data_IF_842230621399
#
_entry.id   IF_842230621399
#
_cell.length_a   1.000
_cell.length_b   1.000
_cell.length_c   1.000
_cell.angle_alpha   90.00
_cell.angle_beta   90.00
_cell.angle_gamma   90.00
#
_symmetry.space_group_name_H-M   'P 1'
#
loop_
_entity.id
_entity.type
_entity.pdbx_description
1 polymer ?
#
# COMPACT_ATOMS: atom_id res chain seq x y z
N UNK A 1 8.16 0.83 18.01
CA UNK A 1 7.57 1.96 17.18
C UNK A 1 6.17 2.06 17.47
N UNK A 2 5.38 3.09 17.25
CA UNK A 2 3.67 3.30 17.36
C UNK A 2 3.31 3.58 16.13
N UNK A 3 2.52 3.73 15.87
CA UNK A 3 1.71 4.06 14.52
C UNK A 3 1.97 5.51 14.06
N UNK A 4 1.44 6.32 14.70
CA UNK A 4 1.87 7.43 14.48
C UNK A 4 3.36 8.22 14.16
N UNK A 5 4.27 7.51 14.74
CA UNK A 5 5.49 7.65 14.54
C UNK A 5 5.83 7.33 13.16
N UNK A 6 5.30 6.22 12.71
CA UNK A 6 5.25 5.59 11.18
C UNK A 6 4.86 6.46 10.75
N UNK A 7 3.37 7.20 10.79
CA UNK A 7 2.43 7.97 10.04
C UNK A 7 3.47 9.18 9.36
N UNK A 8 3.97 9.81 10.66
CA UNK A 8 4.92 10.62 10.39
C UNK A 8 6.33 10.63 9.57
N UNK A 9 6.95 9.73 9.87
CA UNK A 9 7.83 9.02 8.40
C UNK A 9 7.65 8.90 7.03
N UNK A 10 6.51 8.09 6.62
CA UNK A 10 5.75 8.14 6.05
C UNK A 10 5.71 9.49 5.02
N UNK A 11 4.79 10.61 5.75
CA UNK A 11 4.65 11.80 5.71
C UNK A 11 5.89 12.25 5.17
N UNK A 12 6.81 12.50 5.88
CA UNK A 12 8.04 13.48 5.39
C UNK A 12 8.82 12.61 4.62
N UNK A 13 8.88 11.56 4.10
CA UNK A 13 9.49 10.93 3.22
C UNK A 13 8.30 10.67 1.65
N UNK A 14 7.52 10.13 1.71
CA UNK A 14 6.74 10.71 0.74
C UNK A 14 6.31 11.79 -0.20
N UNK A 15 6.28 11.67 -1.47
CA UNK A 15 6.03 13.00 -2.90
C UNK A 15 5.09 13.75 -2.00
N UNK A 16 5.03 14.64 -3.07
CA UNK A 16 3.75 15.53 -2.72
C UNK A 16 2.07 14.66 -3.00
N UNK A 17 2.62 14.01 -4.28
CA UNK A 17 1.28 12.96 -4.69
C UNK A 17 1.75 11.82 -5.61
N UNK A 18 1.33 10.63 -5.26
CA UNK A 18 1.55 9.14 -5.85
C UNK A 18 2.77 8.54 -5.35
N UNK A 19 3.48 7.63 -6.25
CA UNK A 19 4.27 7.06 -5.28
C UNK A 19 5.86 7.45 -5.59
N UNK A 20 6.73 7.08 -4.23
CA UNK A 20 8.09 7.85 -3.97
C UNK A 20 9.08 6.41 -3.96
N UNK A 21 9.87 6.48 -5.09
CA UNK A 21 10.90 5.63 -4.29
C UNK A 21 12.05 6.21 -3.22
N UNK A 22 12.43 5.09 -2.44
CA UNK A 22 13.07 5.19 -1.27
C UNK A 22 14.63 4.41 -1.58
N UNK A 23 15.92 5.17 -1.22
CA UNK A 23 16.81 4.55 -1.16
C UNK A 23 17.16 2.98 -0.62
N UNK A 24 16.01 2.45 -0.06
CA UNK A 24 15.73 1.27 0.53
C UNK A 24 15.31 0.50 -0.88
N UNK A 25 15.88 -0.74 -1.00
CA UNK A 25 15.79 -1.72 -2.28
C UNK A 25 14.16 -2.19 -2.05
N UNK A 26 13.41 -2.63 -2.96
CA UNK A 26 11.95 -2.68 -2.80
C UNK A 26 11.14 -2.15 -1.78
N UNK A 27 11.46 -0.83 -1.03
CA UNK A 27 10.82 0.18 -0.46
C UNK A 27 10.18 1.47 -1.47
N UNK A 28 8.43 1.60 -1.22
CA UNK A 28 8.46 2.57 -1.80
C UNK A 28 7.44 3.01 -0.83
N UNK A 29 7.25 4.61 -0.54
CA UNK A 29 5.71 4.95 -0.58
C UNK A 29 5.17 5.85 -1.04
N UNK A 30 3.51 6.00 -0.38
CA UNK A 30 3.01 6.97 -1.66
C UNK A 30 2.02 7.86 -0.93
N UNK A 31 1.65 8.54 -1.62
CA UNK A 31 0.59 9.80 -0.93
C UNK A 31 -0.54 9.57 -2.14
N UNK A 32 -1.79 9.69 -1.76
CA UNK A 32 -2.77 10.10 -2.53
C UNK A 32 -3.79 10.81 -2.32
N UNK A 33 -3.85 11.88 -2.78
CA UNK A 33 -4.44 13.42 -2.09
C UNK A 33 -6.06 13.44 -2.91
N UNK A 34 -6.03 12.57 -3.98
CA UNK A 34 -7.79 12.65 -4.21
C UNK A 34 -7.89 11.25 -4.80
N UNK A 35 -9.87 10.94 -4.48
CA UNK A 35 -10.09 10.12 -4.99
C UNK A 35 -9.84 9.21 -5.80
N UNK A 36 -9.30 8.15 -5.95
CA UNK A 36 -8.82 6.99 -7.14
C UNK A 36 -10.58 6.42 -7.25
N UNK A 37 -10.75 6.42 -8.15
CA UNK A 37 -11.99 5.20 -8.90
C UNK A 37 -11.55 4.25 -8.82
N UNK A 38 -12.49 2.90 -8.68
CA UNK A 38 -12.15 1.69 -8.85
C UNK A 38 -11.36 1.52 -10.45
N UNK A 39 -10.47 1.00 -10.11
CA UNK A 39 -8.94 1.01 -11.55
C UNK A 39 -8.68 -0.36 -11.47
N UNK A 40 -8.62 -1.65 -12.45
CA UNK A 40 -7.90 -2.99 -12.32
C UNK A 40 -6.35 -2.12 -12.07
N UNK A 41 -5.14 -3.40 -12.21
CA UNK A 41 -3.94 -3.38 -11.80
C UNK A 41 -3.54 -4.62 -11.45
N UNK A 42 -2.27 -4.97 -11.28
CA UNK A 42 -1.50 -6.07 -11.19
C UNK A 42 -0.67 -6.13 -9.97
N UNK A 43 -1.07 -6.14 -8.50
CA UNK A 43 -0.21 -6.23 -7.62
C UNK A 43 0.86 -7.45 -7.82
N UNK A 44 1.96 -6.68 -8.11
CA UNK A 44 3.62 -7.71 -7.88
C UNK A 44 3.07 -8.33 -6.21
N UNK A 45 4.18 -9.37 -6.38
CA UNK A 45 4.55 -9.70 -5.09
C UNK A 45 5.20 -8.81 -4.08
N UNK A 46 4.38 -8.23 -3.19
CA UNK A 46 4.83 -7.22 -2.41
C UNK A 46 3.49 -7.41 -1.17
N UNK A 47 4.14 -6.50 0.18
CA UNK A 47 3.10 -5.83 1.19
C UNK A 47 3.10 -4.40 0.93
N UNK A 48 1.69 -3.96 1.03
CA UNK A 48 1.30 -2.89 1.03
C UNK A 48 0.66 -2.81 2.25
N UNK A 49 1.01 -1.90 3.22
CA UNK A 49 0.48 -1.23 4.28
C UNK A 49 -0.29 0.28 4.46
N UNK A 50 -1.59 0.53 4.98
CA UNK A 50 -1.69 2.14 5.14
C UNK A 50 -1.51 2.21 6.73
N UNK A 51 -0.86 3.80 7.08
CA UNK A 51 -0.80 4.89 7.94
C UNK A 51 -1.67 5.67 8.07
N UNK A 52 -2.50 5.62 6.62
CA UNK A 52 -3.38 6.92 7.04
C UNK A 52 -4.40 6.83 6.07
N UNK A 53 -6.18 7.05 6.38
CA UNK A 53 -7.03 6.73 5.55
C UNK A 53 -7.28 5.25 5.28
N UNK A 54 -7.94 4.99 3.92
CA UNK A 54 -8.47 3.58 3.52
C UNK A 54 -8.74 3.88 1.98
N UNK A 55 -7.85 2.06 1.63
CA UNK A 55 -8.21 1.62 0.32
C UNK A 55 -9.00 0.42 0.26
N UNK A 56 -9.24 0.39 -0.74
CA UNK A 56 -10.27 -1.24 -1.17
C UNK A 56 -9.93 -1.92 -2.04
N UNK A 57 -9.44 -3.21 -2.27
CA UNK A 57 -9.08 -3.87 -3.23
C UNK A 57 -10.00 -4.88 -3.59
N UNK A 58 -10.50 -5.29 -4.85
CA UNK A 58 -11.67 -6.54 -4.93
C UNK A 58 -10.63 -7.33 -5.61
N UNK A 59 -10.62 -8.69 -5.03
CA UNK A 59 -10.36 -10.04 -5.55
C UNK A 59 -11.88 -10.62 -5.77
N UNK A 60 -12.00 -11.28 -6.87
CA UNK A 60 -12.50 -12.42 -7.24
C UNK A 60 -13.87 -11.56 -7.35
N UNK A 61 -14.24 -10.71 -7.14
CA UNK A 61 -15.49 -9.38 -7.12
C UNK A 61 -15.59 -9.50 -5.25
N UNK A 62 -15.13 -9.89 -4.24
CA UNK A 62 -14.93 -9.39 -2.99
C UNK A 62 -13.98 -8.29 -2.71
N UNK A 63 -14.80 -7.28 -2.22
CA UNK A 63 -14.31 -6.13 -1.73
C UNK A 63 -13.21 -6.26 -0.41
N UNK A 64 -11.82 -5.80 0.13
CA UNK A 64 -11.52 -6.06 1.14
C UNK A 64 -10.74 -4.73 1.36
N UNK A 65 -11.41 -4.29 2.52
CA UNK A 65 -10.67 -2.91 2.87
C UNK A 65 -9.24 -2.80 4.09
N UNK A 66 -8.55 -2.36 3.78
CA UNK A 66 -7.22 -2.30 4.63
C UNK A 66 -7.30 -0.83 4.79
N UNK A 67 -6.91 -0.84 5.77
CA UNK A 67 -6.23 1.21 7.02
C UNK A 67 -5.20 0.46 7.80
N UNK A 68 -5.04 1.60 8.94
CA UNK A 68 -3.83 1.56 9.51
C UNK A 68 -4.16 0.06 10.48
N UNK A 69 -5.23 -0.81 10.15
CA UNK A 69 -4.99 -1.91 11.51
C UNK A 69 -5.06 -3.41 10.70
N UNK A 70 -4.95 -2.78 8.81
CA UNK A 70 -5.44 -4.33 7.96
C UNK A 70 -4.17 -3.86 7.03
N UNK A 71 -3.23 -4.73 6.68
CA UNK A 71 -2.52 -4.69 5.47
C UNK A 71 -2.79 -5.91 4.81
N UNK A 72 -2.58 -5.71 3.39
CA UNK A 72 -2.51 -6.65 2.09
C UNK A 72 -1.21 -7.01 1.76
N UNK A 73 -1.24 -8.24 1.94
CA UNK A 73 0.28 -9.32 1.29
C UNK A 73 -0.07 -9.95 0.17
N UNK A 74 0.51 -9.65 -0.71
CA UNK A 74 -0.15 -10.38 -2.35
C UNK A 74 1.81 -11.37 -2.20
N UNK A 75 1.79 -12.73 -2.44
CA UNK A 75 2.81 -13.72 -1.98
C UNK A 75 3.08 -14.11 -3.82
N UNK A 76 2.31 -13.86 -4.79
CA UNK A 76 2.30 -14.34 -5.89
C UNK A 76 1.62 -12.41 -6.57
N UNK A 77 1.90 -12.97 -7.59
CA UNK A 77 1.32 -11.58 -8.74
C UNK A 77 -0.01 -11.83 -9.05
N UNK A 78 -1.39 -10.78 -8.42
CA UNK A 78 -2.51 -10.96 -8.11
C UNK A 78 -3.15 -9.40 -9.34
N UNK A 79 -3.84 -9.97 -10.48
CA UNK A 79 -5.10 -8.63 -10.49
C UNK A 79 -5.90 -9.07 -9.93
N UNK A 80 -5.99 -7.49 -9.23
CA UNK A 80 -6.76 -6.77 -8.82
C UNK A 80 -7.87 -5.12 -8.89
N UNK A 81 -8.83 -5.21 -8.72
CA UNK A 81 -9.43 -3.72 -9.00
C UNK A 81 -8.76 -3.16 -7.42
N UNK A 82 -8.58 -1.93 -7.89
CA UNK A 82 -8.61 -0.97 -6.58
C UNK A 82 -9.12 0.27 -6.42
N UNK A 83 -9.71 0.68 -5.64
CA UNK A 83 -10.12 2.60 -5.07
C UNK A 83 -9.48 2.92 -3.81
N UNK A 84 -9.31 3.96 -3.88
CA UNK A 84 -9.46 4.98 -2.71
C UNK A 84 -10.37 6.27 -2.94
N UNK A 85 -11.26 5.93 -1.89
CA UNK A 85 -12.48 6.24 -2.22
C UNK A 85 -12.96 7.43 -1.45
N UNK A 86 -11.90 7.81 -0.97
CA UNK A 86 -12.73 9.26 0.39
C UNK A 86 -11.38 10.08 0.61
N UNK A 87 -9.92 9.81 -0.30
CA UNK A 87 -8.49 10.72 -0.08
C UNK A 87 -8.96 11.97 -0.42
N UNK A 88 -8.23 12.99 0.43
CA UNK A 88 -8.61 14.75 0.38
C UNK A 88 -7.15 14.90 0.46
N UNK A 89 -6.64 16.37 0.20
CA UNK A 89 -5.71 17.14 -0.03
C UNK A 89 -5.39 17.18 2.16
N UNK A 90 -6.48 17.60 3.00
CA UNK A 90 -6.62 17.47 4.24
C UNK A 90 -6.20 16.18 5.02
N UNK A 91 -6.93 15.19 4.29
CA UNK A 91 -6.71 13.51 4.97
C UNK A 91 -6.44 12.53 3.63
N UNK A 92 -4.87 12.55 3.35
CA UNK A 92 -4.57 11.51 2.22
C UNK A 92 -4.27 10.65 2.70
N UNK A 93 -4.45 9.04 1.87
CA UNK A 93 -3.47 8.09 1.81
C UNK A 93 -2.29 7.96 1.70
N UNK A 94 -1.83 7.85 3.06
CA UNK A 94 -0.60 7.66 2.93
C UNK A 94 -0.05 6.05 3.25
N UNK A 95 0.86 5.29 2.85
CA UNK A 95 1.37 4.42 2.73
C UNK A 95 2.46 4.03 2.60
N UNK A 96 3.13 3.00 2.57
CA UNK A 96 4.38 2.00 1.98
C UNK A 96 3.68 0.63 0.96
N UNK A 97 4.90 -0.16 0.13
CA UNK A 97 5.03 -0.62 -0.58
C UNK A 97 6.29 -1.74 -0.36
N UNK A 98 6.37 -2.61 0.36
CA UNK A 98 7.78 -3.36 0.17
C UNK A 98 7.20 -4.54 -0.96
N UNK A 99 8.10 -4.63 -1.73
CA UNK A 99 8.67 -6.05 -2.66
C UNK A 99 8.79 -7.09 -1.69
N UNK A 100 8.33 -8.41 -2.51
CA UNK A 100 8.50 -9.68 -1.37
C UNK A 100 9.21 -10.19 -2.45
N UNK A 101 10.76 -10.34 -1.54
CA UNK A 101 11.49 -11.37 -2.46
C UNK A 101 10.89 -13.22 -2.02
N UNK A 102 10.11 -13.64 -3.15
CA UNK A 102 9.16 -14.80 -3.12
C UNK A 102 10.42 -15.92 -3.35
N UNK A 103 11.43 -15.47 -3.85
CA UNK A 103 12.54 -17.10 -3.18
C UNK A 103 13.21 -16.61 -2.33
N UNK A 104 13.34 -16.05 -1.79
CA UNK A 104 13.67 -16.14 -0.23
C UNK A 104 13.08 -16.74 0.87
N UNK A 105 11.30 -16.27 0.81
CA UNK A 105 10.30 -16.48 1.02
C UNK A 105 10.28 -17.84 1.18
N UNK A 106 10.48 -18.64 0.36
CA UNK A 106 10.18 -20.48 -0.49
C UNK A 106 11.81 -20.27 0.37
N UNK A 107 12.33 -20.02 1.04
CA UNK A 107 13.67 -21.01 1.40
C UNK A 107 13.58 -20.78 2.57
N UNK A 108 12.58 -19.89 3.86
CA UNK A 108 12.10 -19.93 5.00
C UNK A 108 10.75 -20.31 5.44
N UNK A 109 10.18 -20.94 4.37
CA UNK A 109 8.87 -21.93 4.90
C UNK A 109 9.19 -22.90 5.28
N UNK A 110 9.21 -23.25 6.41
CA UNK A 110 9.25 -24.50 7.44
C UNK A 110 8.26 -24.98 7.91
#
# INVERSE_FOLDING_TARGET
>A
MDMTTLRELVARHAGPDGVSETPIDGLRLFRINEPIERLPGVYPASMCCIVQGTKRAYLGGVAHTYDEDHYLCATMALPVEAEVPFATPDEPVLGLLLDLDTRAMAETLV
#
